data_IF_484181058225
#
_entry.id   IF_484181058225
#
_cell.length_a   1.000
_cell.length_b   1.000
_cell.length_c   1.000
_cell.angle_alpha   90.00
_cell.angle_beta   90.00
_cell.angle_gamma   90.00
#
_symmetry.space_group_name_H-M   'P 1'
#
loop_
_entity.id
_entity.type
_entity.pdbx_description
1 polymer ?
#
# COMPACT_ATOMS: atom_id res chain seq x y z
N UNK A 1 -55.48 -9.63 34.23
CA UNK A 1 -54.91 -8.94 33.23
C UNK A 1 -53.61 -8.21 32.51
N UNK A 2 -53.40 -9.25 32.17
CA UNK A 2 -51.63 -9.42 31.72
C UNK A 2 -51.44 -8.54 30.29
N UNK A 3 -50.83 -7.29 30.30
CA UNK A 3 -49.96 -6.63 29.44
C UNK A 3 -48.98 -6.87 28.75
N UNK A 4 -49.06 -8.34 27.76
CA UNK A 4 -47.52 -8.51 27.14
C UNK A 4 -46.79 -6.90 26.81
N UNK A 5 -45.51 -6.84 26.99
CA UNK A 5 -44.73 -5.66 26.18
C UNK A 5 -43.68 -6.37 25.38
N UNK A 6 -44.50 -6.11 24.17
CA UNK A 6 -43.43 -6.18 23.08
C UNK A 6 -42.07 -5.37 22.91
N UNK A 7 -41.03 -5.92 23.71
CA UNK A 7 -39.69 -5.27 23.44
C UNK A 7 -39.48 -5.31 21.92
N UNK A 8 -39.44 -4.46 20.97
CA UNK A 8 -38.97 -4.42 20.02
C UNK A 8 -37.25 -3.82 20.01
N UNK A 9 -36.89 -4.85 19.84
CA UNK A 9 -35.33 -4.82 19.95
C UNK A 9 -34.97 -4.12 18.68
N UNK A 10 -34.38 -3.20 17.88
CA UNK A 10 -33.80 -2.46 17.30
C UNK A 10 -32.52 -3.02 17.25
N UNK A 11 -31.95 -4.07 16.32
CA UNK A 11 -30.91 -3.99 16.17
C UNK A 11 -30.39 -2.68 14.98
N UNK A 12 -29.65 -1.95 15.76
CA UNK A 12 -29.11 -0.38 15.28
C UNK A 12 -27.83 -1.61 14.24
N UNK A 13 -28.44 -1.93 12.92
CA UNK A 13 -27.09 -2.32 11.94
C UNK A 13 -26.21 -1.05 11.99
N UNK A 14 -24.85 -1.33 13.15
CA UNK A 14 -24.11 -0.60 12.85
C UNK A 14 -23.38 -0.70 11.85
N UNK A 15 -23.79 0.64 10.59
CA UNK A 15 -23.10 0.28 9.47
C UNK A 15 -21.68 0.87 9.54
N UNK A 16 -20.78 -0.05 9.23
CA UNK A 16 -19.20 0.13 9.56
C UNK A 16 -18.86 1.02 8.69
N UNK A 17 -18.84 2.51 8.60
CA UNK A 17 -18.41 3.19 8.07
C UNK A 17 -17.16 2.98 7.29
N UNK A 18 -17.34 2.12 6.19
CA UNK A 18 -15.65 1.96 5.56
C UNK A 18 -15.03 2.80 5.19
N UNK A 19 -13.83 3.57 5.67
CA UNK A 19 -13.40 4.30 5.43
C UNK A 19 -11.97 3.75 4.12
N UNK A 20 -11.97 3.78 3.55
CA UNK A 20 -10.83 3.42 2.31
C UNK A 20 -9.47 3.84 2.58
N UNK A 21 -8.41 3.08 2.17
CA UNK A 21 -7.44 2.79 2.78
C UNK A 21 -6.59 2.77 1.25
N UNK A 22 -6.41 4.10 1.18
CA UNK A 22 -5.28 4.89 -0.25
C UNK A 22 -3.95 4.04 -0.05
N UNK A 23 -3.60 3.45 -1.45
CA UNK A 23 -2.13 2.37 -1.46
C UNK A 23 -2.19 1.18 -0.56
N UNK A 24 -3.37 0.72 -0.37
CA UNK A 24 -3.80 -0.54 -0.03
C UNK A 24 -4.97 -1.48 -0.55
N UNK A 25 -4.86 -2.48 0.13
CA UNK A 25 -5.90 -3.59 -0.03
C UNK A 25 -6.96 -3.36 0.26
N UNK A 26 -8.25 -2.91 -0.16
CA UNK A 26 -9.65 -2.58 0.17
C UNK A 26 -10.82 -3.61 0.12
N UNK A 27 -12.06 -4.16 0.53
CA UNK A 27 -12.90 -5.06 0.38
C UNK A 27 -13.89 -4.20 -0.18
N UNK A 28 -14.26 -4.10 -1.58
CA UNK A 28 -15.70 -3.06 -2.17
C UNK A 28 -16.26 -3.40 -2.83
N UNK A 29 -17.55 -3.26 -2.54
CA UNK A 29 -18.99 -3.59 -3.29
C UNK A 29 -18.72 -3.23 -4.76
N UNK A 30 -19.22 -4.19 -5.88
CA UNK A 30 -19.14 -3.57 -7.24
C UNK A 30 -20.74 -3.25 -7.33
N UNK A 31 -20.69 -1.73 -7.35
CA UNK A 31 -22.57 -1.55 -7.52
C UNK A 31 -23.23 -1.18 -8.97
N UNK A 32 -22.06 -0.88 -9.66
CA UNK A 32 -22.39 -0.72 -11.50
C UNK A 32 -21.53 -1.45 -12.45
N UNK A 33 -22.12 -0.87 -13.17
CA UNK A 33 -21.37 -1.75 -14.67
C UNK A 33 -21.49 -0.96 -15.39
N UNK A 34 -20.23 -0.61 -16.43
CA UNK A 34 -20.40 0.58 -17.58
C UNK A 34 -19.29 -0.31 -18.61
N UNK A 35 -19.32 0.32 -19.87
CA UNK A 35 -18.88 -0.22 -20.98
C UNK A 35 -16.84 -0.14 -20.73
N UNK A 36 -16.75 0.39 -19.87
CA UNK A 36 -14.91 0.36 -19.91
C UNK A 36 -14.60 0.19 -18.30
N UNK A 37 -15.29 -0.48 -17.82
CA UNK A 37 -15.15 -1.21 -16.10
C UNK A 37 -16.47 -1.36 -15.53
N UNK A 38 -16.41 -1.66 -14.11
CA UNK A 38 -16.86 -1.73 -13.01
C UNK A 38 -16.85 -0.56 -11.71
N UNK A 39 -17.82 0.32 -11.43
CA UNK A 39 -17.61 1.07 -10.31
C UNK A 39 -18.15 0.03 -8.96
N UNK A 40 -17.07 0.54 -8.21
CA UNK A 40 -17.20 -0.30 -6.38
C UNK A 40 -17.48 0.86 -5.70
N UNK A 41 -18.43 0.31 -4.31
CA UNK A 41 -18.68 1.32 -3.59
C UNK A 41 -17.45 1.79 -2.51
N UNK A 42 -17.39 3.46 -2.38
CA UNK A 42 -16.06 3.81 -1.84
C UNK A 42 -16.42 4.25 -0.73
N UNK A 43 -17.66 4.33 -0.27
CA UNK A 43 -18.57 5.23 0.83
C UNK A 43 -18.73 6.44 0.58
N UNK A 44 -17.57 7.32 1.48
CA UNK A 44 -17.95 8.63 1.71
C UNK A 44 -16.96 9.15 0.45
N UNK A 45 -16.11 8.32 -0.20
CA UNK A 45 -15.51 8.52 -1.65
C UNK A 45 -16.02 8.52 -2.80
N UNK A 46 -17.47 8.11 -2.95
CA UNK A 46 -18.29 7.66 -3.75
C UNK A 46 -17.54 6.64 -4.49
N UNK A 47 -18.45 6.52 -6.04
CA UNK A 47 -17.99 5.50 -6.83
C UNK A 47 -16.50 5.46 -7.33
N UNK A 48 -15.68 4.16 -6.90
CA UNK A 48 -13.97 4.08 -7.58
C UNK A 48 -14.58 3.00 -8.61
N UNK A 49 -13.93 3.79 -9.44
CA UNK A 49 -13.26 2.71 -10.81
C UNK A 49 -12.68 1.95 -10.59
N UNK A 50 -13.27 0.58 -11.38
CA UNK A 50 -12.38 -0.52 -11.42
C UNK A 50 -12.60 -1.00 -13.02
N UNK A 51 -11.13 -0.23 -13.90
CA UNK A 51 -11.26 -0.47 -15.71
C UNK A 51 -11.61 -1.82 -15.94
N UNK A 52 -11.66 -2.43 -16.63
CA UNK A 52 -12.49 -3.94 -17.60
C UNK A 52 -10.92 -4.47 -17.32
N UNK A 53 -9.87 -4.00 -17.65
CA UNK A 53 -8.67 -5.16 -18.22
C UNK A 53 -8.16 -5.49 -16.48
N UNK A 54 -8.85 -5.15 -15.64
CA UNK A 54 -8.57 -5.73 -13.48
C UNK A 54 -9.93 -6.33 -13.32
N UNK A 55 -11.16 -5.71 -14.24
CA UNK A 55 -11.98 -6.30 -13.63
C UNK A 55 -12.26 -8.31 -13.88
N UNK A 56 -12.61 -8.92 -12.79
CA UNK A 56 -12.21 -10.83 -13.15
C UNK A 56 -13.56 -11.19 -13.84
N UNK A 57 -12.84 -12.53 -15.05
CA UNK A 57 -14.22 -12.77 -15.64
C UNK A 57 -15.72 -12.92 -15.37
N UNK A 58 -15.77 -13.75 -14.46
CA UNK A 58 -17.22 -13.83 -13.55
C UNK A 58 -17.48 -12.80 -12.80
N UNK A 59 -17.38 -11.72 -12.75
CA UNK A 59 -17.94 -10.68 -11.78
C UNK A 59 -18.98 -9.89 -12.02
N UNK A 60 -20.00 -9.64 -11.20
CA UNK A 60 -21.04 -9.31 -11.48
C UNK A 60 -21.64 -8.03 -10.26
N UNK A 61 -22.76 -7.72 -10.27
CA UNK A 61 -23.00 -6.48 -9.86
C UNK A 61 -23.21 -7.27 -8.27
N UNK A 62 -23.31 -6.47 -7.37
CA UNK A 62 -22.89 -6.85 -5.53
C UNK A 62 -21.57 -7.79 -5.45
N UNK A 63 -21.36 -8.39 -5.99
CA UNK A 63 -19.80 -9.10 -5.57
C UNK A 63 -18.93 -8.37 -4.74
N UNK A 64 -17.99 -8.92 -3.91
CA UNK A 64 -17.21 -8.04 -2.87
C UNK A 64 -16.13 -8.62 -3.32
N UNK A 65 -14.82 -7.19 -4.20
CA UNK A 65 -13.86 -7.27 -4.57
C UNK A 65 -12.54 -7.73 -3.74
N UNK A 66 -11.07 -8.11 -3.67
CA UNK A 66 -9.82 -7.40 -2.41
C UNK A 66 -9.29 -6.52 -3.63
N UNK A 67 -9.35 -5.03 -3.63
CA UNK A 67 -8.72 -4.34 -4.87
C UNK A 67 -8.04 -3.49 -4.09
N UNK A 68 -7.13 -3.31 -5.06
CA UNK A 68 -5.55 -2.11 -4.45
C UNK A 68 -5.99 -0.77 -4.68
N UNK A 69 -6.03 0.41 -4.09
CA UNK A 69 -6.64 1.43 -4.35
C UNK A 69 -5.47 2.07 -4.36
N UNK A 70 -5.34 3.18 -5.80
CA UNK A 70 -4.23 3.91 -6.15
C UNK A 70 -4.49 4.89 -6.73
N UNK A 71 -3.87 6.21 -7.33
CA UNK A 71 -4.06 7.39 -8.06
C UNK A 71 -3.99 7.44 -9.05
N UNK A 72 -4.54 7.48 -10.48
CA UNK A 72 -4.05 7.37 -11.86
C UNK A 72 -3.52 8.52 -12.29
N UNK A 73 -3.15 8.63 -13.59
CA UNK A 73 -2.37 10.04 -14.15
C UNK A 73 -2.87 11.16 -13.81
N UNK A 74 -4.45 11.17 -13.58
CA UNK A 74 -4.91 11.94 -13.35
C UNK A 74 -5.58 12.31 -11.98
N UNK A 75 -4.88 11.96 -11.34
CA UNK A 75 -4.91 12.45 -9.49
C UNK A 75 -6.54 11.53 -9.42
N UNK A 76 -6.74 10.84 -10.25
CA UNK A 76 -8.58 10.21 -9.59
C UNK A 76 -7.94 9.03 -8.61
N UNK A 77 -8.80 8.38 -8.01
CA UNK A 77 -8.81 7.04 -7.21
C UNK A 77 -9.32 6.18 -7.84
N UNK A 78 -8.64 5.34 -8.14
CA UNK A 78 -8.84 3.97 -8.82
C UNK A 78 -8.06 2.78 -8.31
N UNK A 79 -9.45 1.81 -8.94
CA UNK A 79 -9.02 0.45 -8.10
C UNK A 79 -8.22 -0.74 -9.21
N UNK A 80 -7.72 -1.57 -8.53
CA UNK A 80 -6.76 -2.49 -9.60
C UNK A 80 -6.96 -3.85 -8.42
N UNK A 81 -7.43 -5.00 -9.01
CA UNK A 81 -6.64 -6.46 -8.86
C UNK A 81 -5.13 -7.00 -8.84
N UNK A 82 -4.70 -5.97 -9.37
CA UNK A 82 -3.13 -6.51 -9.21
C UNK A 82 -2.87 -6.18 -8.49
N UNK A 83 -1.48 -7.23 -7.93
CA UNK A 83 -0.95 -6.66 -6.49
C UNK A 83 0.56 -6.43 -6.36
N UNK A 84 0.35 -5.10 -6.38
CA UNK A 84 1.66 -4.22 -6.39
C UNK A 84 2.84 -5.27 -5.41
N UNK A 85 3.99 -4.41 -5.64
CA UNK A 85 5.01 -4.88 -5.10
C UNK A 85 5.58 -4.19 -3.94
N UNK A 86 4.62 -2.83 -3.45
CA UNK A 86 5.09 -2.70 -1.89
C UNK A 86 3.60 -2.14 -1.66
N UNK A 87 3.05 -1.78 -0.39
CA UNK A 87 2.04 -0.94 0.02
C UNK A 87 2.33 -0.36 0.56
N UNK A 88 1.70 1.14 1.08
CA UNK A 88 1.40 2.15 1.82
C UNK A 88 1.83 1.66 3.31
N UNK A 89 3.12 2.06 3.80
CA UNK A 89 3.43 1.63 5.41
C UNK A 89 4.78 0.24 5.20
N UNK A 90 4.74 0.29 3.94
CA UNK A 90 6.13 -1.12 3.80
C UNK A 90 6.92 -0.70 3.32
N UNK A 91 8.42 -1.60 3.48
CA UNK A 91 9.63 -1.07 2.56
C UNK A 91 9.69 -2.37 1.13
N UNK A 92 10.14 -2.13 0.64
CA UNK A 92 10.58 -2.65 -0.98
C UNK A 92 11.87 -2.62 -1.45
N UNK A 93 12.72 -3.02 -2.36
CA UNK A 93 13.20 -3.19 -2.98
C UNK A 93 12.69 -2.86 -4.34
N UNK A 94 12.81 -2.23 -4.56
CA UNK A 94 12.52 -1.78 -6.28
C UNK A 94 13.52 -0.84 -6.87
N UNK A 95 13.01 -1.35 -8.81
CA UNK A 95 13.86 -0.86 -9.79
C UNK A 95 13.40 0.49 -9.79
N UNK A 96 14.28 1.31 -10.71
CA UNK A 96 13.74 2.95 -11.32
C UNK A 96 13.96 2.61 -12.34
N UNK A 97 12.85 2.88 -12.92
CA UNK A 97 12.22 2.89 -14.32
C UNK A 97 12.73 4.21 -15.31
N UNK A 98 12.51 4.90 -14.71
CA UNK A 98 13.10 6.63 -15.67
C UNK A 98 13.03 7.64 -14.21
N UNK A 99 13.82 8.66 -14.99
CA UNK A 99 13.70 9.70 -14.02
C UNK A 99 13.43 11.51 -14.54
N UNK A 100 13.30 12.21 -13.75
CA UNK A 100 13.21 13.72 -14.42
C UNK A 100 13.64 14.60 -13.49
N UNK A 101 13.51 16.03 -13.74
CA UNK A 101 13.64 16.92 -12.69
C UNK A 101 13.42 17.46 -11.89
N UNK A 102 12.12 16.29 -11.56
CA UNK A 102 11.12 16.08 -9.89
C UNK A 102 11.55 15.20 -8.83
N UNK A 103 12.37 14.04 -9.85
CA UNK A 103 13.16 12.62 -9.10
C UNK A 103 12.90 11.12 -9.64
N UNK A 104 12.44 10.30 -9.16
CA UNK A 104 13.02 9.13 -10.00
C UNK A 104 11.42 8.12 -9.95
N UNK A 105 11.21 7.52 -10.58
CA UNK A 105 9.89 6.67 -10.80
C UNK A 105 10.05 5.08 -10.76
N UNK A 106 9.78 4.88 -9.85
CA UNK A 106 10.06 3.33 -9.77
C UNK A 106 8.96 2.10 -10.07
N UNK A 107 9.20 0.74 -10.73
CA UNK A 107 8.34 -0.05 -11.00
C UNK A 107 8.12 -0.54 -9.43
N UNK A 108 6.80 -0.25 -9.52
CA UNK A 108 6.20 -1.35 -7.89
C UNK A 108 5.05 -2.22 -8.60
N UNK A 109 4.66 -2.64 -9.95
CA UNK A 109 3.67 -4.01 -10.71
C UNK A 109 3.04 -2.79 -11.29
N UNK A 110 2.73 -1.51 -11.04
CA UNK A 110 1.27 -1.08 -11.55
C UNK A 110 1.83 -0.20 -12.77
N UNK A 111 0.44 0.31 -12.91
CA UNK A 111 0.87 1.26 -14.52
C UNK A 111 1.70 2.70 -14.55
N UNK A 112 1.00 2.83 -13.10
CA UNK A 112 1.57 4.11 -12.81
C UNK A 112 2.69 4.01 -12.14
N UNK A 113 4.06 4.52 -11.92
CA UNK A 113 5.11 3.94 -11.58
C UNK A 113 5.10 4.81 -9.92
N UNK A 114 5.60 4.48 -9.04
CA UNK A 114 5.90 5.00 -7.76
C UNK A 114 6.86 6.16 -7.65
N UNK A 115 6.25 7.31 -7.62
CA UNK A 115 7.40 8.48 -7.34
C UNK A 115 8.35 8.65 -6.18
N UNK A 116 9.88 8.75 -6.60
CA UNK A 116 10.62 9.42 -5.13
C UNK A 116 11.13 10.68 -5.90
N UNK A 117 10.22 11.73 -4.79
CA UNK A 117 11.32 12.92 -4.71
C UNK A 117 12.78 13.25 -4.88
N UNK A 118 13.69 14.31 -5.45
CA UNK A 118 14.61 14.15 -4.53
C UNK A 118 14.88 14.72 -3.45
N UNK A 119 14.09 15.49 -2.66
CA UNK A 119 14.08 15.51 -1.24
C UNK A 119 13.82 14.36 -0.39
N UNK A 120 13.30 12.99 -0.82
CA UNK A 120 13.40 12.18 -0.24
C UNK A 120 14.54 10.82 -0.98
N UNK A 121 15.04 11.51 -1.99
CA UNK A 121 16.51 10.32 -2.25
C UNK A 121 17.53 10.64 -0.93
N UNK A 122 18.87 9.72 -0.38
CA UNK A 122 19.73 9.58 0.18
C UNK A 122 20.89 10.49 -0.86
N UNK A 123 20.93 9.60 -2.54
CA UNK A 123 21.86 9.70 -3.27
C UNK A 123 21.01 9.69 -4.32
N UNK A 124 21.26 10.43 -5.45
CA UNK A 124 20.75 10.43 -6.75
C UNK A 124 20.34 9.10 -7.55
N UNK A 125 19.01 8.75 -8.11
CA UNK A 125 19.09 7.42 -8.40
C UNK A 125 19.43 7.23 -9.86
N UNK A 126 19.41 6.31 -9.96
CA UNK A 126 19.87 6.02 -11.54
C UNK A 126 18.69 5.21 -12.17
N UNK A 127 18.42 5.07 -13.16
CA UNK A 127 17.80 4.06 -14.05
C UNK A 127 18.50 2.90 -13.92
N UNK A 128 17.58 1.91 -14.22
CA UNK A 128 18.24 0.20 -13.84
C UNK A 128 18.42 -0.02 -12.95
N UNK A 129 18.92 1.03 -11.56
CA UNK A 129 19.49 0.36 -10.12
C UNK A 129 18.04 0.48 -9.41
N UNK A 130 18.31 -0.72 -8.50
CA UNK A 130 17.08 -1.05 -7.32
C UNK A 130 17.84 -0.38 -6.07
N UNK A 131 16.52 0.11 -5.89
CA UNK A 131 16.78 1.01 -4.19
C UNK A 131 15.85 0.52 -3.13
N UNK A 132 16.25 -0.17 -2.15
CA UNK A 132 15.01 -0.09 -0.86
C UNK A 132 14.72 1.48 -0.82
N UNK A 133 13.16 1.27 -0.75
CA UNK A 133 12.51 2.56 -0.32
C UNK A 133 11.38 1.69 0.60
N UNK A 134 10.28 2.95 1.59
CA UNK A 134 9.32 3.40 2.12
C UNK A 134 8.45 3.97 1.69
N UNK A 135 7.31 3.17 1.29
CA UNK A 135 6.10 3.34 0.66
C UNK A 135 5.41 4.61 1.43
N UNK A 136 4.93 5.77 1.68
CA UNK A 136 3.60 6.64 2.47
C UNK A 136 3.11 7.22 1.55
N UNK A 137 2.03 7.75 2.62
CA UNK A 137 1.01 8.71 1.80
C UNK A 137 1.92 10.85 1.89
N UNK A 138 2.28 11.15 1.40
CA UNK A 138 3.08 12.36 1.57
C UNK A 138 1.92 13.48 1.97
N UNK A 139 2.66 14.24 3.25
CA UNK A 139 1.17 14.83 3.98
C UNK A 139 0.74 16.26 3.47
N UNK A 140 1.50 16.77 2.32
CA UNK A 140 1.44 17.85 1.53
C UNK A 140 0.54 18.12 -0.08
N UNK A 141 0.85 16.74 -0.33
CA UNK A 141 0.34 15.80 -1.68
C UNK A 141 -0.84 15.41 -1.55
N UNK A 142 -1.17 14.49 0.01
CA UNK A 142 -1.61 13.28 -0.39
C UNK A 142 -1.71 11.93 -1.46
N UNK A 143 -0.16 12.30 -2.28
CA UNK A 143 -0.53 11.69 -3.13
C UNK A 143 0.98 10.29 -2.69
N UNK A 144 0.47 9.08 -3.07
CA UNK A 144 1.66 7.72 -2.66
C UNK A 144 3.10 8.12 -2.80
N UNK A 145 4.16 8.36 -2.56
CA UNK A 145 5.44 8.86 -2.77
C UNK A 145 6.25 7.59 -1.60
N UNK A 146 7.32 7.63 -2.24
CA UNK A 146 8.35 6.77 -1.78
C UNK A 146 9.73 7.43 -1.09
N UNK A 147 10.07 6.84 -0.13
CA UNK A 147 11.28 7.21 0.06
C UNK A 147 12.73 6.40 0.85
N UNK A 148 13.75 6.62 0.20
CA UNK A 148 15.25 5.84 0.31
C UNK A 148 15.69 6.50 1.26
N UNK A 149 15.16 7.16 2.66
CA UNK A 149 15.56 7.42 4.02
C UNK A 149 14.93 6.87 4.92
N UNK A 150 15.16 5.52 4.44
CA UNK A 150 14.75 3.80 5.34
C UNK A 150 14.56 4.56 6.81
N UNK A 151 16.02 4.63 7.34
CA UNK A 151 15.84 5.14 8.90
C UNK A 151 14.77 5.92 9.49
N UNK A 152 13.61 6.75 8.90
CA UNK A 152 12.94 7.51 9.32
C UNK A 152 11.94 6.58 9.47
N UNK A 153 11.53 5.35 8.66
CA UNK A 153 10.33 4.89 9.17
C UNK A 153 10.60 3.60 9.98
N UNK A 154 11.75 3.13 10.39
CA UNK A 154 11.64 2.24 11.25
C UNK A 154 11.43 2.65 12.11
N UNK A 155 10.76 1.41 13.19
CA UNK A 155 10.18 1.22 14.62
C UNK A 155 11.53 1.72 15.58
N UNK A 156 11.40 2.85 16.67
CA UNK A 156 12.32 3.12 17.30
C UNK A 156 12.12 2.41 18.50
N UNK A 157 10.99 0.97 19.02
CA UNK A 157 10.85 0.30 19.60
C UNK A 157 11.67 -1.01 19.51
N UNK A 158 12.05 -1.70 20.52
CA UNK A 158 12.90 -3.07 20.59
C UNK A 158 12.07 -4.00 20.16
N UNK A 159 12.64 -4.74 18.94
CA UNK A 159 11.62 -5.90 18.49
C UNK A 159 12.39 -7.16 19.79
N UNK A 160 11.06 -8.35 19.91
CA UNK A 160 10.76 -8.30 20.97
C UNK A 160 11.27 -10.24 20.49
N UNK A 161 11.83 -10.58 19.32
CA UNK A 161 12.48 -11.94 18.92
C UNK A 161 12.88 -12.72 19.92
N UNK A 162 12.68 -14.11 19.85
CA UNK A 162 13.60 -14.91 20.76
C UNK A 162 14.38 -15.98 19.91
N UNK A 163 15.26 -16.45 20.59
CA UNK A 163 16.33 -16.94 19.23
C UNK A 163 15.87 -18.08 18.72
N UNK A 164 15.73 -18.40 17.62
CA UNK A 164 15.09 -19.43 16.94
C UNK A 164 13.81 -19.28 16.14
N UNK A 165 13.65 -18.08 16.41
CA UNK A 165 12.18 -17.50 15.56
C UNK A 165 12.63 -17.23 14.17
N UNK A 166 11.99 -17.63 13.24
CA UNK A 166 12.54 -17.29 12.32
C UNK A 166 11.39 -15.75 11.62
N UNK A 167 12.57 -14.83 10.84
CA UNK A 167 11.47 -13.63 10.85
C UNK A 167 12.11 -13.53 9.08
N UNK A 168 11.09 -12.30 8.47
CA UNK A 168 11.63 -11.98 7.08
C UNK A 168 12.53 -10.73 7.55
N UNK A 169 13.35 -10.74 6.43
CA UNK A 169 14.76 -9.69 6.50
C UNK A 169 14.44 -9.26 4.95
N UNK A 170 14.62 -7.61 4.99
CA UNK A 170 15.23 -7.12 4.02
C UNK A 170 16.31 -6.27 4.20
N UNK A 171 17.83 -6.74 3.57
CA UNK A 171 19.05 -6.06 3.16
C UNK A 171 19.15 -4.72 3.00
N UNK A 172 19.62 -3.81 3.09
CA UNK A 172 19.18 -2.53 2.89
C UNK A 172 20.40 -1.50 2.71
N UNK A 173 21.36 -1.90 3.51
CA UNK A 173 22.49 -1.44 3.70
C UNK A 173 23.69 -2.30 4.26
N UNK A 174 24.93 -2.34 3.20
CA UNK A 174 26.48 -2.69 3.77
C UNK A 174 26.57 -1.70 4.89
N UNK A 175 27.41 -2.20 6.10
CA UNK A 175 28.54 -1.10 6.77
C UNK A 175 29.47 -1.90 7.35
N UNK A 176 30.37 -1.41 8.00
CA UNK A 176 31.92 -2.12 8.02
C UNK A 176 31.58 -2.95 9.03
N UNK A 177 30.37 -3.74 9.82
CA UNK A 177 30.44 -4.38 10.54
C UNK A 177 29.48 -6.21 10.20
N UNK A 178 28.97 -5.53 8.61
CA UNK A 178 28.06 -6.44 8.33
C UNK A 178 26.79 -5.74 7.99
N UNK A 179 25.58 -6.18 7.55
CA UNK A 179 24.25 -5.80 7.31
C UNK A 179 23.61 -5.37 7.75
N UNK A 180 23.19 -4.09 7.37
CA UNK A 180 22.00 -3.54 7.89
C UNK A 180 20.82 -4.20 7.55
N UNK A 181 19.83 -5.13 8.38
CA UNK A 181 17.97 -5.44 7.60
C UNK A 181 17.25 -4.72 8.45
N UNK A 182 15.67 -4.35 7.35
CA UNK A 182 14.76 -4.18 7.99
C UNK A 182 14.36 -5.74 8.41
N UNK A 183 13.89 -6.13 9.70
CA UNK A 183 12.81 -7.20 10.34
C UNK A 183 11.30 -6.56 9.92
N UNK A 184 10.55 -8.05 9.64
CA UNK A 184 9.32 -7.91 9.51
C UNK A 184 8.46 -6.43 9.05
N UNK A 185 9.73 -5.75 7.95
CA UNK A 185 8.72 -4.37 7.61
C UNK A 185 8.77 -3.44 8.53
N UNK A 186 9.27 -3.51 10.02
CA UNK A 186 9.04 -2.54 11.12
C UNK A 186 10.31 -2.35 11.57
N UNK A 187 11.75 -3.44 11.92
CA UNK A 187 12.31 -3.14 12.94
C UNK A 187 13.83 -3.15 12.13
N UNK A 188 14.62 -2.21 13.04
CA UNK A 188 16.09 -2.22 12.30
C UNK A 188 16.97 -3.77 13.06
N UNK A 189 17.78 -4.32 12.06
CA UNK A 189 18.59 -5.23 12.38
C UNK A 189 20.15 -5.46 11.89
N UNK A 190 20.77 -5.60 12.38
CA UNK A 190 22.33 -6.33 12.13
C UNK A 190 22.48 -7.33 11.95
N UNK A 191 22.52 -7.82 10.60
CA UNK A 191 23.62 -9.00 10.38
C UNK A 191 24.82 -8.80 10.36
N UNK A 192 25.91 -9.80 11.30
CA UNK A 192 27.26 -9.41 10.94
C UNK A 192 27.39 -10.62 10.37
N UNK A 193 29.08 -9.99 9.48
CA UNK A 193 29.92 -10.75 8.55
C UNK A 193 30.42 -11.72 8.89
N UNK A 194 30.12 -12.17 10.22
CA UNK A 194 30.24 -13.55 10.77
C UNK A 194 29.36 -14.44 11.02
N UNK A 195 28.26 -14.40 10.53
CA UNK A 195 27.35 -15.20 10.67
C UNK A 195 26.52 -15.39 9.34
#
# INVERSE_FOLDING_TARGET
>A
MFFGGFLFIFAVNRMKIMSIELGKFNQLEVVKQVDFGMYLDGGEEGEILLPTRYVPEDCKLGDWLNVFLYLDNEERLIATTLTPLVQVGEFACLEVSWVNQFGAFLNWGLMKDLFVPFREQKMKMQVGNKYVIHAHIDDESFRIVASAKVDRYLSKEKASYQPGEEVNILIWQKTDLGFKAIIENMYSGLLYDSE
#
